data_IF_529802928737
#
_entry.id   IF_529802928737
#
_cell.length_a   1.000
_cell.length_b   1.000
_cell.length_c   1.000
_cell.angle_alpha   90.00
_cell.angle_beta   90.00
_cell.angle_gamma   90.00
#
_symmetry.space_group_name_H-M   'P 1'
#
loop_
_entity.id
_entity.type
_entity.pdbx_description
1 polymer ?
#
# COMPACT_ATOMS: atom_id res chain seq x y z
N UNK A 1 8.28 -3.64 10.10
CA UNK A 1 7.96 -4.88 9.99
C UNK A 1 9.54 -5.86 10.24
N UNK A 2 9.66 -6.59 11.18
CA UNK A 2 10.52 -7.66 10.95
C UNK A 2 10.53 -8.36 9.44
N UNK A 3 11.85 -8.24 8.72
CA UNK A 3 11.59 -8.95 7.27
C UNK A 3 11.56 -10.30 7.13
N UNK A 4 12.11 -11.26 8.33
CA UNK A 4 12.60 -12.55 7.59
C UNK A 4 11.05 -13.49 8.74
N UNK A 5 10.27 -13.06 9.78
CA UNK A 5 9.59 -13.47 9.97
C UNK A 5 7.85 -12.71 9.83
N UNK A 6 7.95 -11.26 9.10
CA UNK A 6 6.69 -10.97 8.53
C UNK A 6 6.20 -10.46 9.97
N UNK A 7 6.87 -10.52 11.59
CA UNK A 7 6.32 -9.96 12.75
C UNK A 7 6.31 -8.41 12.75
N UNK A 8 4.91 -8.00 13.22
CA UNK A 8 5.13 -7.08 13.66
C UNK A 8 6.55 -6.39 15.45
N UNK A 9 7.00 -5.16 15.15
CA UNK A 9 7.82 -5.33 16.24
C UNK A 9 7.38 -3.50 16.61
N UNK A 10 7.38 -3.90 17.78
CA UNK A 10 7.33 -2.41 18.58
C UNK A 10 8.44 -1.82 19.59
N UNK A 11 8.44 -0.81 18.55
CA UNK A 11 9.77 -0.01 19.26
C UNK A 11 9.62 1.22 19.92
N UNK A 12 9.61 0.63 21.17
CA UNK A 12 9.44 1.66 22.94
C UNK A 12 9.99 2.19 23.19
N UNK A 13 11.51 2.22 23.05
CA UNK A 13 12.69 2.65 23.55
C UNK A 13 13.59 2.72 22.72
N UNK A 14 14.81 3.76 23.02
CA UNK A 14 16.15 4.11 22.48
C UNK A 14 15.77 5.44 21.10
N UNK A 15 16.03 5.14 20.10
CA UNK A 15 16.35 6.28 18.95
C UNK A 15 15.29 6.79 18.38
N UNK A 16 14.29 7.55 18.07
CA UNK A 16 13.22 7.85 17.78
C UNK A 16 13.37 8.15 16.57
N UNK A 17 14.53 8.90 16.02
CA UNK A 17 14.86 8.79 14.44
C UNK A 17 15.27 7.33 13.91
N UNK A 18 15.48 6.16 14.59
CA UNK A 18 15.93 4.70 14.49
C UNK A 18 14.83 4.40 14.00
N UNK A 19 13.86 4.90 15.06
CA UNK A 19 12.12 3.81 14.91
C UNK A 19 11.32 4.34 13.69
N UNK A 20 11.63 5.75 13.89
CA UNK A 20 11.12 6.17 12.34
C UNK A 20 11.51 5.78 10.85
N UNK A 21 12.72 5.95 10.62
CA UNK A 21 13.27 5.40 9.70
C UNK A 21 13.42 3.78 9.41
N UNK A 22 13.07 3.06 10.26
CA UNK A 22 12.80 1.79 10.18
C UNK A 22 11.53 1.71 9.95
N UNK A 23 10.35 2.22 10.79
CA UNK A 23 9.22 2.10 10.27
C UNK A 23 8.40 2.70 9.34
N UNK A 24 9.19 3.93 8.37
CA UNK A 24 8.86 3.91 7.13
C UNK A 24 9.56 3.98 5.71
N UNK A 25 10.60 2.74 6.32
CA UNK A 25 11.62 2.02 5.20
C UNK A 25 10.47 1.38 4.41
N UNK A 26 9.90 1.55 3.32
CA UNK A 26 9.29 1.30 2.46
C UNK A 26 9.82 0.15 1.46
N UNK A 27 9.64 -0.61 0.93
CA UNK A 27 10.00 -1.95 -0.04
C UNK A 27 10.08 -1.43 -1.13
N UNK A 28 10.71 -1.47 -1.86
CA UNK A 28 11.60 -0.47 -3.33
C UNK A 28 11.99 0.82 -3.25
N UNK A 29 11.67 1.38 -2.13
CA UNK A 29 12.30 2.73 -1.73
C UNK A 29 13.37 3.18 -1.19
N UNK A 30 13.60 1.75 -0.17
CA UNK A 30 14.46 2.17 0.59
C UNK A 30 15.04 1.22 1.03
N UNK A 31 16.45 1.06 1.37
CA UNK A 31 17.01 -0.27 2.04
C UNK A 31 16.38 -0.29 3.68
N UNK A 32 16.25 -1.81 3.72
CA UNK A 32 16.23 -2.11 5.06
C UNK A 32 16.76 -1.73 5.91
N UNK A 33 16.61 -1.66 7.64
CA UNK A 33 17.52 -1.00 8.55
C UNK A 33 17.67 -2.44 9.55
N UNK A 34 18.80 -2.47 9.62
CA UNK A 34 19.12 -3.24 10.99
C UNK A 34 19.44 -2.58 12.12
N UNK A 35 18.25 -3.31 12.82
CA UNK A 35 17.99 -2.84 14.66
C UNK A 35 17.86 -4.58 15.35
N UNK A 36 18.39 -3.70 16.35
CA UNK A 36 17.79 -5.30 17.44
C UNK A 36 18.22 -7.02 17.02
N UNK A 37 19.75 -7.09 15.82
CA UNK A 37 19.84 -8.49 15.49
C UNK A 37 18.35 -8.91 14.32
N UNK A 38 17.75 -8.00 13.56
CA UNK A 38 16.84 -8.07 13.09
C UNK A 38 16.76 -7.04 11.53
N UNK A 39 16.42 -7.22 10.28
CA UNK A 39 16.45 -7.01 9.61
C UNK A 39 14.85 -6.03 9.67
N UNK A 40 14.89 -4.50 9.85
CA UNK A 40 13.04 -4.08 9.72
C UNK A 40 13.38 -3.32 8.36
N UNK A 41 11.96 -3.42 7.81
CA UNK A 41 10.99 -2.65 6.71
C UNK A 41 9.99 -2.08 7.82
N UNK A 42 9.20 -0.83 7.08
CA UNK A 42 7.96 -0.33 6.90
C UNK A 42 6.95 -1.15 7.85
N UNK A 43 6.02 -0.47 8.66
CA UNK A 43 5.62 -0.98 9.46
C UNK A 43 3.92 -1.51 9.10
N UNK A 44 3.96 -1.01 8.20
CA UNK A 44 2.32 -0.51 7.09
C UNK A 44 2.38 -1.81 6.33
N UNK A 45 3.37 -2.94 5.86
CA UNK A 45 3.29 -4.19 5.86
C UNK A 45 2.62 -5.16 6.31
N UNK A 46 2.37 -5.02 7.52
CA UNK A 46 1.93 -5.71 8.52
C UNK A 46 0.85 -5.06 9.59
N UNK A 47 0.93 -3.65 9.99
CA UNK A 47 0.05 -2.98 10.62
C UNK A 47 -0.10 -1.60 10.28
N UNK A 48 -1.00 -1.91 9.00
CA UNK A 48 -1.07 -0.52 8.54
C UNK A 48 -1.78 0.87 9.42
N UNK A 49 -2.61 0.06 10.37
CA UNK A 49 -3.45 1.23 11.37
C UNK A 49 -3.47 0.35 12.60
N UNK A 50 -2.62 0.77 13.45
CA UNK A 50 -2.77 0.04 14.78
C UNK A 50 -3.40 0.08 15.52
N UNK A 51 -4.17 -0.02 15.55
CA UNK A 51 -5.34 0.17 16.69
C UNK A 51 -5.26 -0.98 18.16
N UNK A 52 -5.20 -2.29 17.54
CA UNK A 52 -5.00 -2.81 18.77
C UNK A 52 -4.02 -2.45 19.66
N UNK A 53 -2.23 -2.06 18.71
CA UNK A 53 -1.40 -1.61 19.69
C UNK A 53 -1.60 -0.32 20.74
N UNK A 54 -2.43 0.84 20.14
CA UNK A 54 -2.55 1.72 20.95
C UNK A 54 -3.61 1.35 22.08
N UNK A 55 -4.33 0.55 22.06
CA UNK A 55 -5.43 -0.30 23.24
C UNK A 55 -4.20 -1.25 23.70
N UNK A 56 -3.45 -1.90 23.71
CA UNK A 56 -2.41 -2.70 24.17
C UNK A 56 -1.55 -1.80 25.14
N UNK A 57 -1.06 -0.26 24.93
CA UNK A 57 -0.83 0.80 25.59
C UNK A 57 -1.70 1.11 26.34
N UNK A 58 -3.15 1.20 26.76
CA UNK A 58 -3.74 1.56 27.65
C UNK A 58 -4.62 2.37 27.10
N UNK A 59 -4.54 2.72 26.11
CA UNK A 59 -5.54 3.97 25.36
C UNK A 59 -7.49 3.44 25.17
N UNK A 60 -7.90 4.02 26.07
CA UNK A 60 -9.58 4.08 26.25
C UNK A 60 -10.69 3.76 24.97
N UNK A 61 -9.96 5.05 24.10
CA UNK A 61 -10.43 5.71 22.92
C UNK A 61 -9.39 5.72 21.90
N UNK A 62 -9.19 5.22 20.42
CA UNK A 62 -8.64 5.05 19.69
C UNK A 62 -9.26 6.00 18.43
N UNK A 63 -8.48 6.78 18.04
CA UNK A 63 -8.79 7.58 16.61
C UNK A 63 -7.94 6.92 15.49
N UNK A 64 -8.72 6.29 14.81
CA UNK A 64 -7.80 5.87 13.48
C UNK A 64 -7.73 6.57 12.47
N UNK A 65 -6.81 6.76 11.87
CA UNK A 65 -6.56 7.92 10.85
C UNK A 65 -6.10 6.95 9.55
N UNK A 66 -7.07 6.51 8.70
CA UNK A 66 -6.40 5.61 7.46
C UNK A 66 -6.71 6.62 6.42
N UNK A 67 -5.07 6.80 5.77
CA UNK A 67 -4.70 7.27 4.55
C UNK A 67 -5.05 6.06 3.02
N UNK A 68 -4.83 4.86 3.49
CA UNK A 68 -4.56 3.83 2.67
C UNK A 68 -6.38 3.62 1.55
N UNK A 69 -7.58 4.20 2.80
CA UNK A 69 -8.40 4.12 1.51
C UNK A 69 -8.99 4.33 -0.02
N UNK A 70 -7.88 5.58 -0.30
CA UNK A 70 -8.29 6.11 -1.67
C UNK A 70 -7.30 6.58 -1.91
N UNK A 71 -5.92 6.09 -1.87
CA UNK A 71 -4.46 6.64 -2.97
C UNK A 71 -5.25 5.85 -4.18
N UNK A 72 -4.79 7.08 -5.44
CA UNK A 72 -4.92 6.44 -6.86
C UNK A 72 -6.37 5.56 -7.38
N UNK A 73 -7.27 5.59 -6.40
CA UNK A 73 -8.79 5.26 -7.09
C UNK A 73 -9.42 6.44 -7.71
N UNK A 74 -8.86 6.83 -8.89
CA UNK A 74 -9.57 7.64 -9.75
C UNK A 74 -10.47 6.81 -10.95
N UNK A 75 -11.69 7.28 -11.52
CA UNK A 75 -11.93 6.88 -12.44
C UNK A 75 -11.02 6.35 -13.83
N UNK A 76 -10.14 7.72 -13.81
CA UNK A 76 -9.24 7.49 -15.13
C UNK A 76 -8.18 6.56 -15.26
N UNK A 77 -8.27 6.39 -13.31
CA UNK A 77 -7.27 4.79 -13.82
C UNK A 77 -7.63 3.97 -13.81
N UNK A 78 -8.72 3.56 -13.61
CA UNK A 78 -9.53 1.79 -14.03
C UNK A 78 -9.12 1.81 -15.41
N UNK A 79 -9.36 2.83 -16.19
CA UNK A 79 -9.13 3.03 -17.95
C UNK A 79 -7.75 2.10 -18.16
N UNK A 80 -6.88 2.36 -17.18
CA UNK A 80 -5.76 2.44 -17.58
C UNK A 80 -5.03 1.05 -17.92
N UNK A 81 -5.79 0.47 -16.83
CA UNK A 81 -5.70 -1.26 -16.57
C UNK A 81 -6.55 -2.40 -17.09
N UNK A 82 -7.32 -0.97 -17.94
CA UNK A 82 -8.60 -1.75 -19.19
C UNK A 82 -7.62 -2.24 -20.45
N UNK A 83 -7.76 -3.90 -20.79
CA UNK A 83 -7.19 -4.80 -21.53
C UNK A 83 -7.43 -3.75 -22.67
N UNK A 84 -6.60 -2.99 -23.94
CA UNK A 84 -6.37 -3.00 -24.89
C UNK A 84 -7.51 -4.20 -25.86
N UNK A 85 -8.75 -3.64 -26.21
CA UNK A 85 -9.74 -4.51 -27.30
C UNK A 85 -8.71 -4.77 -28.54
N UNK A 86 -8.00 -5.84 -29.02
CA UNK A 86 -7.98 -6.38 -29.64
C UNK A 86 -6.63 -7.48 -29.69
N UNK A 87 -6.39 -8.64 -30.32
CA UNK A 87 -7.28 -9.40 -31.33
C UNK A 87 -6.68 -10.42 -30.88
N UNK A 88 -7.37 -12.10 -31.18
CA UNK A 88 -7.01 -13.34 -31.54
C UNK A 88 -5.94 -13.75 -31.99
N UNK A 89 -5.77 -14.49 -31.15
CA UNK A 89 -4.82 -15.85 -31.85
C UNK A 89 -4.11 -16.80 -30.90
N UNK A 90 -4.70 -17.83 -29.98
CA UNK A 90 -4.07 -18.65 -28.88
C UNK A 90 -3.78 -19.98 -30.10
N UNK A 91 -2.44 -20.18 -30.40
CA UNK A 91 -2.64 -21.66 -31.10
C UNK A 91 -2.48 -22.49 -29.64
N UNK A 92 -3.66 -24.10 -30.47
CA UNK A 92 -3.87 -25.14 -29.17
C UNK A 92 -2.73 -25.64 -28.87
N UNK A 93 -2.26 -26.24 -27.62
CA UNK A 93 -2.13 -27.13 -27.29
C UNK A 93 -1.61 -28.47 -27.84
N UNK A 94 -0.51 -29.45 -28.20
CA UNK A 94 0.09 -30.61 -29.17
C UNK A 94 0.52 -31.15 -27.89
N UNK A 95 -0.07 -32.72 -27.69
CA UNK A 95 0.11 -33.39 -26.88
C UNK A 95 2.17 -34.12 -27.00
N UNK A 96 2.44 -34.48 -25.37
CA UNK A 96 3.62 -35.59 -25.27
C UNK A 96 4.54 -34.87 -25.85
N UNK A 97 6.09 -35.07 -24.99
CA UNK A 97 6.21 -35.97 -24.45
C UNK A 97 7.33 -35.37 -23.83
N UNK A 98 7.35 -36.04 -21.64
CA UNK A 98 8.75 -36.03 -21.09
C UNK A 98 9.99 -35.78 -21.58
N UNK A 99 10.52 -34.79 -22.91
CA UNK A 99 12.34 -34.22 -22.47
C UNK A 99 12.53 -32.52 -22.57
N UNK A 100 13.38 -32.02 -22.08
CA UNK A 100 13.91 -30.66 -22.29
C UNK A 100 13.03 -29.49 -21.57
N UNK A 101 13.49 -29.41 -20.24
CA UNK A 101 13.48 -28.00 -19.56
C UNK A 101 13.83 -26.33 -20.63
N UNK A 102 14.88 -26.99 -21.49
CA UNK A 102 15.62 -26.11 -22.17
C UNK A 102 14.86 -25.16 -23.38
N UNK A 103 13.13 -25.97 -23.92
CA UNK A 103 12.81 -25.68 -24.97
C UNK A 103 11.84 -24.48 -24.40
N UNK A 104 11.61 -24.05 -22.50
CA UNK A 104 10.76 -23.86 -21.94
C UNK A 104 11.58 -22.49 -21.83
N UNK A 105 12.96 -21.92 -21.74
CA UNK A 105 13.50 -21.00 -21.16
C UNK A 105 13.34 -20.36 -23.15
N UNK A 106 13.90 -21.04 -24.30
CA UNK A 106 13.49 -19.86 -25.51
C UNK A 106 11.97 -19.37 -25.84
N UNK A 107 11.08 -20.36 -25.04
CA UNK A 107 9.65 -19.52 -25.39
C UNK A 107 9.39 -18.54 -24.07
N UNK A 108 10.61 -18.54 -23.14
CA UNK A 108 10.20 -17.42 -22.08
C UNK A 108 10.97 -16.12 -22.61
N UNK A 109 12.20 -16.64 -23.68
CA UNK A 109 13.09 -15.42 -24.08
C UNK A 109 12.53 -14.81 -25.69
N UNK A 110 11.35 -15.46 -25.90
CA UNK A 110 10.66 -15.19 -27.49
C UNK A 110 9.39 -14.44 -27.06
N UNK A 111 8.80 -14.62 -25.88
CA UNK A 111 7.94 -13.59 -24.78
C UNK A 111 8.65 -12.46 -24.43
N UNK A 112 9.16 -12.70 -23.77
CA UNK A 112 10.03 -11.46 -23.43
C UNK A 112 10.66 -10.78 -24.35
N UNK A 113 11.50 -10.84 -26.02
CA UNK A 113 11.81 -10.79 -26.73
C UNK A 113 10.13 -10.00 -27.70
N UNK A 114 9.49 -10.66 -27.96
CA UNK A 114 8.21 -10.04 -28.14
C UNK A 114 6.92 -8.91 -27.21
N UNK A 115 7.44 -9.29 -26.15
CA UNK A 115 7.59 -7.53 -24.98
C UNK A 115 8.25 -6.66 -25.78
N UNK A 116 9.65 -6.66 -25.66
CA UNK A 116 10.55 -5.95 -25.78
C UNK A 116 10.67 -5.07 -27.58
N UNK A 117 9.83 -5.87 -28.49
CA UNK A 117 9.49 -5.46 -29.94
C UNK A 117 8.01 -4.80 -29.77
N UNK A 118 7.15 -4.62 -28.88
CA UNK A 118 5.84 -4.22 -28.85
C UNK A 118 6.09 -3.18 -27.66
N UNK A 119 7.12 -2.82 -26.95
CA UNK A 119 7.19 -1.57 -26.24
C UNK A 119 7.93 -1.01 -27.56
N UNK A 120 8.52 -1.10 -28.93
CA UNK A 120 9.36 -0.44 -29.67
C UNK A 120 8.02 0.08 -30.49
N UNK A 121 7.01 -0.20 -30.64
CA UNK A 121 5.65 0.30 -31.46
C UNK A 121 5.05 1.45 -31.05
N UNK A 122 4.97 2.43 -31.78
CA UNK A 122 4.08 3.62 -31.68
C UNK A 122 3.50 4.39 -30.69
N UNK A 123 3.92 5.48 -30.00
CA UNK A 123 3.02 7.01 -29.37
C UNK A 123 1.70 6.53 -29.54
N UNK A 124 0.86 6.27 -28.66
CA UNK A 124 0.02 6.70 -28.31
C UNK A 124 -0.36 6.90 -26.33
N UNK A 125 -0.58 8.02 -26.56
CA UNK A 125 -0.33 8.41 -24.43
C UNK A 125 -1.84 7.24 -23.62
N UNK A 126 -1.34 6.31 -23.16
CA UNK A 126 -1.36 5.62 -22.89
C UNK A 126 0.01 4.89 -21.74
N UNK A 127 0.52 6.09 -21.02
CA UNK A 127 1.61 6.00 -20.27
C UNK A 127 1.30 4.70 -19.29
N UNK A 128 2.03 3.24 -19.70
CA UNK A 128 2.22 1.55 -19.23
C UNK A 128 2.69 2.21 -17.67
N UNK A 129 2.29 1.51 -16.45
CA UNK A 129 2.35 1.70 -14.92
C UNK A 129 3.72 1.00 -15.43
N UNK A 130 4.60 2.33 -14.74
CA UNK A 130 6.00 1.63 -14.18
C UNK A 130 5.49 0.30 -13.16
N UNK A 131 7.04 -0.08 -13.10
CA UNK A 131 7.25 -1.06 -12.17
C UNK A 131 7.25 -0.77 -10.79
N UNK A 132 7.44 0.58 -10.39
CA UNK A 132 7.70 1.07 -9.68
C UNK A 132 6.13 0.96 -8.85
N UNK A 133 5.28 2.10 -9.72
CA UNK A 133 3.91 2.26 -9.47
C UNK A 133 2.91 0.84 -9.38
N UNK A 134 3.46 -0.27 -9.72
CA UNK A 134 2.60 -1.39 -9.42
C UNK A 134 2.87 -1.91 -8.46
N UNK A 135 4.17 -1.83 -7.80
CA UNK A 135 4.70 -2.42 -6.63
C UNK A 135 3.85 -1.34 -5.02
N UNK A 136 3.91 0.11 -5.54
CA UNK A 136 3.49 0.86 -4.50
C UNK A 136 1.92 1.12 -4.74
N UNK A 137 0.88 0.61 -5.49
CA UNK A 137 -0.27 0.28 -5.80
C UNK A 137 -0.76 -1.45 -5.29
N UNK A 138 0.32 -2.33 -5.56
CA UNK A 138 0.00 -3.84 -4.91
C UNK A 138 -0.06 -3.19 -3.41
N UNK A 139 1.21 -2.94 -2.89
CA UNK A 139 1.51 -2.44 -1.10
C UNK A 139 0.23 -2.02 -0.66
N UNK A 140 -0.04 -0.73 -1.53
CA UNK A 140 -1.60 0.03 -1.24
C UNK A 140 -2.64 -1.17 -0.49
N UNK A 141 -3.26 -1.67 -1.27
CA UNK A 141 -4.33 -3.13 -2.14
C UNK A 141 -4.06 -3.79 -0.64
N UNK A 142 -2.42 -4.43 -0.22
CA UNK A 142 -2.64 -5.49 0.27
C UNK A 142 -2.57 -4.59 2.25
N UNK A 143 -2.38 -3.95 2.15
CA UNK A 143 -2.15 -2.88 3.32
C UNK A 143 -3.70 -2.48 3.83
N UNK A 144 -4.90 -2.06 2.81
CA UNK A 144 -6.19 -1.74 2.71
C UNK A 144 -6.86 -3.13 3.20
N UNK A 145 -6.63 -4.37 2.28
CA UNK A 145 -7.10 -5.86 2.89
C UNK A 145 -6.47 -6.47 4.67
N UNK A 146 -5.00 -5.83 4.94
CA UNK A 146 -5.03 -6.01 6.22
C UNK A 146 -5.47 -5.21 7.26
N UNK A 147 -5.68 -3.90 7.18
CA UNK A 147 -6.32 -3.08 7.76
C UNK A 147 -7.97 -3.20 7.51
N UNK A 148 -8.74 -3.80 7.06
CA UNK A 148 -10.18 -4.09 7.13
C UNK A 148 -10.41 -5.28 7.90
N UNK A 149 -9.17 -6.40 7.58
CA UNK A 149 -9.33 -7.89 8.38
C UNK A 149 -9.42 -7.15 9.52
N UNK A 150 -8.45 -6.66 10.09
CA UNK A 150 -7.65 -5.89 11.69
C UNK A 150 -9.12 -5.15 12.29
N UNK A 151 -9.86 -4.60 11.52
CA UNK A 151 -10.96 -3.27 11.93
C UNK A 151 -12.19 -4.29 12.51
N UNK A 152 -12.30 -5.25 11.88
CA UNK A 152 -13.72 -6.15 12.07
C UNK A 152 -13.00 -6.88 13.35
N UNK A 153 -11.85 -7.24 13.76
CA UNK A 153 -11.46 -7.83 15.04
C UNK A 153 -11.44 -6.41 16.64
N UNK A 154 -11.29 -6.00 15.97
CA UNK A 154 -10.01 -4.14 16.66
C UNK A 154 -10.99 -3.08 15.86
N UNK A 155 -12.22 -2.49 15.81
CA UNK A 155 -12.50 -1.36 15.30
C UNK A 155 -11.69 -0.45 15.91
N UNK A 156 -11.37 0.87 15.68
CA UNK A 156 -11.12 1.90 16.59
C UNK A 156 -12.65 2.66 16.62
N UNK A 157 -12.40 3.65 17.89
CA UNK A 157 -13.78 4.35 18.32
C UNK A 157 -13.96 5.52 17.28
N UNK A 158 -13.09 6.11 16.79
CA UNK A 158 -13.29 6.85 15.81
C UNK A 158 -12.74 6.62 14.67
N UNK A 159 -13.20 6.54 12.95
CA UNK A 159 -12.33 6.28 12.33
C UNK A 159 -11.94 7.21 10.86
N UNK A 160 -11.24 8.29 10.89
CA UNK A 160 -10.78 9.17 9.92
C UNK A 160 -10.41 8.59 8.71
N UNK A 161 -11.35 8.77 7.30
CA UNK A 161 -11.24 8.43 6.30
C UNK A 161 -10.92 10.14 5.27
N UNK A 162 -9.32 10.35 5.34
CA UNK A 162 -9.69 11.24 3.97
C UNK A 162 -9.89 11.11 2.81
N UNK A 163 -10.33 11.62 1.72
CA UNK A 163 -10.20 11.50 0.62
C UNK A 163 -9.57 12.06 -0.26
N UNK A 164 -8.38 11.31 -0.55
CA UNK A 164 -6.82 11.95 -0.94
C UNK A 164 -7.12 11.84 -2.56
N UNK A 165 -7.95 11.27 -3.01
CA UNK A 165 -8.24 11.43 -4.85
C UNK A 165 -7.30 10.66 -5.77
N UNK A 166 -6.69 11.93 -6.51
CA UNK A 166 -5.59 10.98 -7.20
C UNK A 166 -3.80 11.27 -6.91
N UNK A 167 -3.85 11.38 -5.59
CA UNK A 167 -2.43 11.67 -4.99
C UNK A 167 -1.72 10.61 -5.52
N UNK A 168 -0.42 10.87 -5.56
CA UNK A 168 0.53 9.27 -5.50
C UNK A 168 1.45 9.27 -4.37
N UNK A 169 1.99 8.39 -4.29
CA UNK A 169 2.58 8.14 -3.11
C UNK A 169 4.18 9.18 -2.87
N UNK A 170 4.40 9.88 -4.16
CA UNK A 170 5.81 10.44 -4.68
C UNK A 170 4.78 12.08 -4.58
N UNK A 171 3.66 12.37 -4.52
CA UNK A 171 3.37 13.80 -4.32
C UNK A 171 3.53 14.61 -3.29
N UNK A 172 4.80 15.20 -2.82
CA UNK A 172 5.29 15.97 -2.29
C UNK A 172 5.11 17.39 -2.71
N UNK A 173 5.21 17.44 -3.58
CA UNK A 173 4.68 19.10 -4.14
C UNK A 173 3.51 19.71 -4.24
N UNK A 174 2.69 18.50 -3.82
CA UNK A 174 1.02 19.01 -3.19
C UNK A 174 0.71 18.85 -1.96
N UNK A 175 1.96 18.93 -0.80
CA UNK A 175 1.34 18.79 0.90
C UNK A 175 0.59 19.69 1.18
N UNK A 176 0.83 21.08 0.70
CA UNK A 176 -0.60 21.60 1.28
C UNK A 176 -1.88 21.41 1.02
N UNK A 177 -2.05 20.97 0.05
CA UNK A 177 -3.26 20.59 -0.42
C UNK A 177 -3.79 18.93 0.08
N UNK A 178 -2.44 18.33 0.43
CA UNK A 178 -2.94 16.94 1.40
C UNK A 178 -3.32 17.10 2.95
N UNK A 179 -2.82 18.55 2.97
CA UNK A 179 -2.66 18.56 4.56
C UNK A 179 -4.54 19.19 4.78
N UNK A 180 -5.18 20.01 3.80
CA UNK A 180 -6.00 20.53 3.90
C UNK A 180 -7.07 20.00 3.69
N UNK A 181 -7.10 19.29 2.83
CA UNK A 181 -7.90 17.71 3.09
C UNK A 181 -7.74 16.85 4.34
N UNK A 182 -7.21 16.65 4.69
CA UNK A 182 -6.98 16.46 6.32
C UNK A 182 -7.46 17.41 7.52
N UNK A 183 -7.43 18.62 7.35
CA UNK A 183 -8.01 19.26 7.78
C UNK A 183 -9.56 19.69 7.95
N UNK A 184 -10.28 19.12 6.64
CA UNK A 184 -11.46 19.15 5.77
C UNK A 184 -11.99 17.80 6.56
N UNK A 185 -11.38 17.15 6.72
CA UNK A 185 -11.87 15.25 7.17
C UNK A 185 -12.29 15.23 8.73
N UNK A 186 -11.13 16.22 9.49
CA UNK A 186 -11.39 16.31 11.01
C UNK A 186 -13.18 16.96 10.71
N UNK A 187 -13.05 18.18 10.21
CA UNK A 187 -13.98 19.55 10.75
C UNK A 187 -15.68 18.45 10.07
N UNK A 188 -15.25 16.99 9.32
CA UNK A 188 -16.58 16.95 8.66
C UNK A 188 -17.31 16.17 10.38
N UNK A 189 -16.03 15.49 10.99
CA UNK A 189 -16.46 14.62 12.59
C UNK A 189 -16.27 15.73 13.66
N UNK A 190 -16.50 16.67 13.76
CA UNK A 190 -16.34 17.90 15.00
C UNK A 190 -17.10 17.67 15.95
N UNK A 191 -18.41 17.12 15.58
CA UNK A 191 -19.59 16.80 16.41
C UNK A 191 -19.30 15.32 16.55
N UNK A 192 -18.84 14.23 16.36
CA UNK A 192 -18.76 12.92 17.24
C UNK A 192 -17.29 13.24 17.91
N UNK A 193 -16.28 14.00 17.52
CA UNK A 193 -15.24 14.49 17.90
C UNK A 193 -15.17 15.35 19.59
N UNK A 194 -16.54 16.09 19.76
CA UNK A 194 -16.92 16.86 20.77
C UNK A 194 -17.49 16.22 21.57
N UNK A 195 -18.23 14.99 21.10
CA UNK A 195 -19.15 14.27 21.50
C UNK A 195 -18.32 12.80 22.66
N UNK A 196 -17.05 12.82 21.85
CA UNK A 196 -15.94 11.49 22.01
C UNK A 196 -15.38 12.39 23.70
N UNK A 197 -15.03 13.94 23.53
CA UNK A 197 -14.43 14.44 24.56
C UNK A 197 -15.17 14.27 25.85
N UNK A 198 -16.57 14.67 25.58
CA UNK A 198 -17.16 14.71 26.83
C UNK A 198 -17.69 13.49 27.70
N UNK A 199 -16.95 11.92 27.08
CA UNK A 199 -16.66 10.90 27.55
C UNK A 199 -15.64 10.59 28.60
N UNK A 200 -14.45 11.31 27.90
CA UNK A 200 -12.96 10.89 28.54
C UNK A 200 -12.75 11.75 29.95
N UNK A 201 -13.42 12.88 29.79
CA UNK A 201 -13.53 14.02 30.85
C UNK A 201 -15.00 13.59 32.19
N UNK A 202 -15.46 12.03 31.72
CA UNK A 202 -15.71 10.93 32.97
C UNK A 202 -15.18 10.36 33.54
N UNK A 203 -14.99 10.55 34.91
CA UNK A 203 -14.45 9.69 35.99
C UNK A 203 -14.69 8.69 36.38
#
# INVERSE_FOLDING_TARGET
>A
ADLDTGQEVWLRQGSMLRAVRASSGLPGMFTPMWHQDRWLIDGGVVNPVPVSLCRAMGADYVIAVNLNTQMGKHPRRQRRFARPAKAESSPEPGNGDEEDSWTSLERWSRLVDGLTEALKSDESEAEEPGMFDVMATSINLMQDQITRSRMVGDPPSLHIKPILGDFNMMDFHRADEAIAIGRKSVDRIADDLVDLSRHIDRP
#
